data_IF_133300384357
#
_entry.id   IF_133300384357
#
_cell.length_a   1.000
_cell.length_b   1.000
_cell.length_c   1.000
_cell.angle_alpha   90.00
_cell.angle_beta   90.00
_cell.angle_gamma   90.00
#
_symmetry.space_group_name_H-M   'P 1'
#
loop_
_entity.id
_entity.type
_entity.pdbx_description
1 polymer ?
#
# COMPACT_ATOMS: atom_id res chain seq x y z
N UNK A 1 14.92 0.02 -20.59
CA UNK A 1 13.69 -0.61 -20.61
C UNK A 1 12.93 0.16 -19.47
N UNK A 2 11.77 0.86 -19.87
CA UNK A 2 10.97 1.66 -18.62
C UNK A 2 10.79 0.65 -17.34
N UNK A 3 10.80 0.73 -16.55
CA UNK A 3 10.45 -0.02 -15.14
C UNK A 3 8.67 0.25 -14.96
N UNK A 4 7.60 -0.57 -15.32
CA UNK A 4 6.45 -0.45 -15.73
C UNK A 4 5.99 -0.62 -14.34
N UNK A 5 5.41 0.41 -13.30
CA UNK A 5 4.77 0.70 -12.41
C UNK A 5 3.09 -0.25 -12.60
N UNK A 6 3.45 -1.17 -11.11
CA UNK A 6 2.23 -1.99 -11.07
C UNK A 6 1.38 -1.42 -9.75
N UNK A 7 -0.02 -0.89 -10.64
CA UNK A 7 -0.78 -0.48 -8.93
C UNK A 7 -1.07 -1.54 -8.35
N UNK A 8 -1.14 -1.23 -6.87
CA UNK A 8 -1.39 -1.56 -5.57
C UNK A 8 -2.75 -1.19 -5.27
N UNK A 9 -3.52 -1.54 -5.46
CA UNK A 9 -5.10 -1.09 -5.27
C UNK A 9 -5.91 -2.10 -4.97
N UNK A 10 -6.58 -1.88 -3.88
CA UNK A 10 -8.17 -2.99 -3.51
C UNK A 10 -8.01 -3.02 -2.03
N UNK A 11 -8.70 -3.77 -1.05
CA UNK A 11 -9.14 -3.82 0.49
C UNK A 11 -8.28 -4.96 0.89
N UNK A 12 -7.67 -4.89 2.16
CA UNK A 12 -6.62 -5.81 2.68
C UNK A 12 -7.49 -6.96 3.29
N UNK A 13 -7.61 -8.06 2.80
CA UNK A 13 -7.87 -9.11 3.06
C UNK A 13 -7.23 -9.83 4.56
N UNK A 14 -5.95 -9.75 4.39
CA UNK A 14 -4.95 -10.48 5.48
C UNK A 14 -3.78 -9.17 5.49
N UNK A 15 -3.58 -9.54 6.79
CA UNK A 15 -1.90 -8.44 7.27
C UNK A 15 -0.70 -9.89 8.12
N UNK A 16 0.27 -9.47 7.90
CA UNK A 16 1.31 -10.54 9.07
C UNK A 16 1.11 -10.13 10.25
N UNK A 17 1.59 -11.12 10.73
CA UNK A 17 1.70 -10.83 12.21
C UNK A 17 2.27 -9.85 12.50
N UNK A 18 3.52 -9.20 12.01
CA UNK A 18 4.78 -8.47 12.40
C UNK A 18 3.92 -6.67 12.01
N UNK A 19 3.03 -6.81 11.15
CA UNK A 19 1.73 -5.68 10.77
C UNK A 19 2.86 -5.41 9.44
N UNK A 20 3.74 -5.56 8.55
CA UNK A 20 4.31 -4.82 7.81
C UNK A 20 4.25 -5.75 6.35
N UNK A 21 3.31 -6.31 6.64
CA UNK A 21 2.86 -6.78 5.20
C UNK A 21 1.59 -7.22 4.91
N UNK A 22 0.60 -7.26 3.24
CA UNK A 22 -0.79 -7.11 3.81
C UNK A 22 -1.28 -7.98 2.71
N UNK A 23 -2.04 -8.40 2.61
CA UNK A 23 -2.42 -8.94 1.07
C UNK A 23 -3.58 -8.32 0.63
N UNK A 24 -3.76 -8.18 -0.62
CA UNK A 24 -4.96 -7.54 -1.55
C UNK A 24 -4.88 -8.77 -2.95
N UNK A 25 -5.84 -8.67 -3.14
CA UNK A 25 -6.72 -9.43 -4.10
C UNK A 25 -5.69 -11.07 -4.51
N UNK A 26 -4.90 -11.51 -3.21
CA UNK A 26 -4.27 -12.36 -3.66
C UNK A 26 -2.46 -12.59 -3.37
N UNK A 27 -2.01 -10.75 -3.53
CA UNK A 27 -0.84 -10.62 -4.09
C UNK A 27 -0.75 -9.99 -2.57
N UNK A 28 0.81 -10.43 -1.95
CA UNK A 28 1.16 -10.36 -0.88
C UNK A 28 2.15 -9.05 -0.99
N UNK A 29 2.28 -7.38 -0.09
CA UNK A 29 2.63 -6.30 -0.56
C UNK A 29 3.32 -6.14 0.83
N UNK A 30 4.68 -5.83 0.89
CA UNK A 30 5.52 -5.29 2.11
C UNK A 30 5.64 -4.24 2.31
N UNK A 31 5.50 -3.32 3.24
CA UNK A 31 5.95 -1.94 3.27
C UNK A 31 6.82 -1.88 4.29
N UNK A 32 8.35 -1.32 3.80
CA UNK A 32 9.63 -1.32 4.65
C UNK A 32 10.11 0.76 4.42
N UNK A 33 11.22 0.20 5.75
CA UNK A 33 11.50 1.92 5.62
C UNK A 33 11.98 2.61 4.72
N UNK A 34 12.17 2.25 3.52
CA UNK A 34 12.21 2.34 2.10
C UNK A 34 10.46 2.90 1.20
N UNK A 35 9.69 2.25 1.58
CA UNK A 35 8.49 2.54 1.04
C UNK A 35 8.28 4.03 1.28
N UNK A 36 8.02 4.89 0.07
CA UNK A 36 7.28 6.41 0.65
C UNK A 36 5.47 5.96 0.91
N UNK A 37 5.75 6.84 1.68
CA UNK A 37 4.07 6.95 2.48
C UNK A 37 3.38 8.54 2.20
N UNK A 38 2.31 7.94 1.71
CA UNK A 38 1.59 9.43 1.10
C UNK A 38 1.80 9.81 -0.02
N UNK A 39 0.87 11.00 -0.72
CA UNK A 39 1.17 11.50 -1.79
C UNK A 39 1.82 13.28 -1.55
N UNK A 40 3.12 13.29 -2.76
CA UNK A 40 3.87 14.18 -3.01
C UNK A 40 2.92 15.50 -3.75
N UNK A 41 3.24 16.96 -3.70
CA UNK A 41 2.93 17.57 -4.42
C UNK A 41 1.88 18.84 -4.25
N UNK A 42 2.18 19.33 -4.74
CA UNK A 42 1.55 21.32 -4.15
C UNK A 42 0.55 20.94 -3.87
N UNK A 43 -0.66 20.26 -4.43
CA UNK A 43 -2.04 20.13 -4.57
C UNK A 43 -2.36 18.86 -3.46
N UNK A 44 -0.97 18.09 -3.39
CA UNK A 44 -1.11 16.85 -1.83
C UNK A 44 -1.99 17.47 -0.95
N UNK A 45 -2.89 16.86 -0.27
CA UNK A 45 -3.46 16.93 0.89
C UNK A 45 -2.46 16.71 2.39
N UNK A 46 -2.10 17.13 3.05
CA UNK A 46 -1.63 17.20 4.04
C UNK A 46 -1.67 15.56 4.24
N UNK A 47 -0.69 14.70 4.78
CA UNK A 47 -0.60 13.09 5.52
C UNK A 47 -1.50 13.72 6.78
N UNK A 48 -2.72 12.66 6.79
CA UNK A 48 -3.65 12.71 8.02
C UNK A 48 -3.43 11.60 8.08
N UNK A 49 -3.93 10.83 9.33
CA UNK A 49 -4.04 9.39 9.69
C UNK A 49 -5.48 9.04 9.60
N UNK A 50 -6.19 10.28 8.95
CA UNK A 50 -7.48 9.57 8.40
C UNK A 50 -7.46 9.24 6.61
N UNK A 51 -6.12 9.69 6.12
CA UNK A 51 -5.90 9.12 4.33
C UNK A 51 -4.86 8.23 4.48
N UNK A 52 -3.81 7.95 5.67
CA UNK A 52 -2.83 7.32 5.94
C UNK A 52 -2.59 6.46 7.02
N UNK A 53 -3.32 5.90 7.49
CA UNK A 53 -3.44 4.89 8.93
C UNK A 53 -1.97 4.59 9.02
N UNK A 54 -1.44 4.95 10.15
CA UNK A 54 -0.20 4.36 10.49
C UNK A 54 0.13 2.64 10.35
N UNK A 55 -1.14 1.99 11.14
CA UNK A 55 -1.30 0.38 11.17
C UNK A 55 -2.12 -0.03 9.70
N UNK A 56 -1.84 -0.93 9.10
CA UNK A 56 -2.49 -1.90 7.85
C UNK A 56 -3.30 -3.02 8.88
N UNK A 57 -5.02 -2.79 8.54
CA UNK A 57 -5.75 -3.78 9.36
C UNK A 57 -6.59 -4.26 8.22
N UNK A 58 -7.38 -5.02 8.22
CA UNK A 58 -7.95 -5.99 7.21
C UNK A 58 -9.08 -5.52 6.87
N UNK A 59 -9.61 -5.08 6.14
CA UNK A 59 -10.54 -3.84 5.84
C UNK A 59 -10.56 -2.82 5.37
N UNK A 60 -9.30 -2.21 5.52
CA UNK A 60 -8.73 -1.07 5.31
C UNK A 60 -8.75 -1.03 3.36
N UNK A 61 -9.00 0.19 2.88
CA UNK A 61 -8.66 0.53 1.42
C UNK A 61 -7.41 0.90 1.22
N UNK A 62 -6.41 0.23 0.34
CA UNK A 62 -5.14 0.64 0.07
C UNK A 62 -4.59 0.97 -1.30
N UNK A 63 -4.26 1.91 -1.54
CA UNK A 63 -3.67 2.22 -2.90
C UNK A 63 -2.15 2.66 -2.69
N UNK A 64 -1.61 2.63 -4.11
CA UNK A 64 -0.06 2.25 -3.81
C UNK A 64 0.69 1.82 -5.57
N UNK A 65 1.72 1.51 -5.37
CA UNK A 65 2.17 1.07 -6.44
C UNK A 65 3.77 -0.02 -6.12
N UNK A 66 3.91 -0.64 -6.59
CA UNK A 66 5.40 -1.55 -7.22
C UNK A 66 6.06 -1.35 -8.43
N UNK A 67 7.36 -1.49 -8.38
CA UNK A 67 7.80 -1.48 -9.76
C UNK A 67 8.56 -2.87 -10.07
N UNK A 68 8.11 -3.69 -8.98
CA UNK A 68 8.60 -5.26 -9.44
C UNK A 68 7.72 -6.19 -9.71
N UNK A 69 8.12 -6.80 -10.06
CA UNK A 69 7.68 -8.48 -10.80
C UNK A 69 6.25 -8.92 -9.83
N UNK A 70 5.19 -9.12 -10.64
CA UNK A 70 3.96 -9.35 -9.67
C UNK A 70 3.48 -10.79 -9.05
N UNK A 71 4.42 -11.61 -10.58
CA UNK A 71 4.26 -12.97 -10.86
C UNK A 71 4.40 -14.05 -9.65
N UNK A 72 5.34 -13.53 -8.74
CA UNK A 72 6.08 -14.15 -7.85
C UNK A 72 4.48 -14.13 -6.24
N UNK A 73 3.70 -13.07 -6.06
CA UNK A 73 3.26 -13.02 -5.90
C UNK A 73 3.03 -12.51 -4.10
N UNK A 74 4.46 -11.99 -4.34
CA UNK A 74 4.88 -10.93 -2.93
C UNK A 74 5.73 -9.96 -4.02
N UNK A 75 5.69 -8.92 -3.14
CA UNK A 75 6.02 -7.80 -3.55
C UNK A 75 6.71 -6.59 -2.89
N UNK A 76 7.63 -6.05 -2.47
CA UNK A 76 7.93 -4.75 -2.15
C UNK A 76 6.95 -3.72 -2.52
N UNK A 77 6.28 -2.57 -1.26
CA UNK A 77 6.12 -1.69 -2.28
C UNK A 77 6.61 -0.35 -2.89
N UNK A 78 6.78 0.40 -3.58
CA UNK A 78 7.99 1.61 -3.32
C UNK A 78 7.17 2.76 -2.99
N UNK A 79 5.71 3.35 -3.21
CA UNK A 79 5.08 3.91 -2.61
C UNK A 79 3.64 3.19 -2.23
N UNK A 80 2.71 3.76 -0.99
CA UNK A 80 1.79 3.46 -0.82
C UNK A 80 0.88 4.89 -0.77
N UNK A 81 0.17 5.17 -0.92
CA UNK A 81 -0.61 6.78 -1.19
C UNK A 81 -1.58 6.82 0.05
N UNK A 82 -2.18 5.66 -0.07
CA UNK A 82 -3.01 5.90 1.21
C UNK A 82 -3.51 4.95 1.98
N UNK A 83 -4.21 4.58 3.21
CA UNK A 83 -4.54 3.55 3.89
C UNK A 83 -5.47 4.16 4.87
N UNK A 84 -6.71 3.65 4.10
CA UNK A 84 -8.05 4.43 5.08
C UNK A 84 -8.58 3.11 5.57
N UNK A 85 -9.07 3.50 6.85
CA UNK A 85 -10.39 2.07 7.15
C UNK A 85 -11.48 2.05 6.82
N UNK A 86 -12.30 1.21 7.04
CA UNK A 86 -13.61 0.92 6.21
C UNK A 86 -14.42 2.11 6.39
N UNK A 87 -14.92 3.19 5.57
CA UNK A 87 -16.20 4.25 6.17
C UNK A 87 -17.46 2.93 6.52
N UNK A 88 -17.83 3.28 7.43
CA UNK A 88 -19.53 2.23 8.03
C UNK A 88 -20.53 3.21 7.33
#
# INVERSE_FOLDING_TARGET
MGKVAVNIDGVISEVSADGKSFKIGGLWVTVTDQTKLGIDGPTAAKPSEELLQKEFKVGNAVSGYTSQDVGAGKVTADVIYNNIAPQH
#
